data_IF_411920454957
#
_entry.id   IF_411920454957
#
_cell.length_a   1.000
_cell.length_b   1.000
_cell.length_c   1.000
_cell.angle_alpha   90.00
_cell.angle_beta   90.00
_cell.angle_gamma   90.00
#
_symmetry.space_group_name_H-M   'P 1'
#
loop_
_entity.id
_entity.type
_entity.pdbx_description
1 polymer ?
#
# COMPACT_ATOMS: atom_id res chain seq x y z
N UNK A 1 0.64 -18.69 24.05
CA UNK A 1 0.65 -18.08 22.49
C UNK A 1 -0.42 -17.46 22.18
N UNK A 2 -0.34 -16.37 21.62
CA UNK A 2 -1.18 -15.60 20.37
C UNK A 2 -1.84 -16.02 19.49
N UNK A 3 -2.65 -16.83 19.29
CA UNK A 3 -2.92 -17.85 18.06
C UNK A 3 -3.41 -16.84 16.96
N UNK A 4 -4.02 -15.84 17.31
CA UNK A 4 -4.60 -14.43 16.24
C UNK A 4 -3.54 -13.94 15.49
N UNK A 5 -2.34 -13.98 15.09
CA UNK A 5 -1.92 -13.09 14.81
C UNK A 5 -1.70 -13.83 13.28
N UNK A 6 -1.83 -12.85 11.83
CA UNK A 6 -1.12 -13.21 10.80
C UNK A 6 0.28 -12.60 10.60
N UNK A 7 0.79 -13.28 10.64
CA UNK A 7 2.20 -13.21 9.88
C UNK A 7 2.60 -12.18 8.48
N UNK A 8 3.59 -11.38 8.64
CA UNK A 8 4.14 -10.66 7.35
C UNK A 8 4.16 -11.25 5.86
N UNK A 9 4.67 -12.40 6.04
CA UNK A 9 4.74 -13.54 4.93
C UNK A 9 3.66 -13.88 4.80
N UNK A 10 2.26 -14.11 5.41
CA UNK A 10 1.07 -14.31 5.38
C UNK A 10 0.57 -13.40 3.98
N UNK A 11 0.70 -12.36 4.81
CA UNK A 11 -0.04 -10.94 4.47
C UNK A 11 0.79 -10.63 2.40
N UNK A 12 1.87 -11.05 2.88
CA UNK A 12 2.71 -10.58 1.57
C UNK A 12 1.80 -11.45 0.21
N UNK A 13 2.14 -12.97 0.97
CA UNK A 13 1.92 -14.07 0.08
C UNK A 13 -0.17 -14.23 -0.78
N UNK A 14 -0.70 -12.96 0.73
CA UNK A 14 -2.32 -13.17 0.55
C UNK A 14 -2.26 -11.82 -0.82
N UNK A 15 -1.04 -10.94 -0.88
CA UNK A 15 -1.18 -9.82 -1.64
C UNK A 15 -0.75 -9.99 -3.22
N UNK A 16 0.66 -10.64 -2.88
CA UNK A 16 0.59 -11.24 -4.16
C UNK A 16 -0.34 -12.34 -5.21
N UNK A 17 -0.80 -12.86 -4.34
CA UNK A 17 -2.25 -14.13 -5.06
C UNK A 17 -3.18 -13.22 -5.44
N UNK A 18 -3.45 -12.21 -4.59
CA UNK A 18 -4.76 -10.94 -5.47
C UNK A 18 -4.07 -10.52 -6.55
N UNK A 19 -2.74 -10.21 -6.68
CA UNK A 19 -2.02 -9.32 -8.02
C UNK A 19 -2.04 -10.25 -9.01
N UNK A 20 -1.70 -11.73 -8.54
CA UNK A 20 -1.59 -12.71 -10.10
C UNK A 20 -2.79 -13.02 -10.36
N UNK A 21 -3.64 -12.42 -10.02
CA UNK A 21 -5.30 -12.83 -10.30
C UNK A 21 -6.08 -11.79 -10.78
N UNK A 22 -5.08 -10.21 -10.58
CA UNK A 22 -5.57 -8.96 -11.15
C UNK A 22 -4.58 -9.53 -12.85
N UNK A 23 -3.51 -9.80 -12.67
CA UNK A 23 -2.97 -10.23 -14.43
C UNK A 23 -3.84 -11.10 -14.69
N UNK A 24 -4.38 -12.12 -14.51
CA UNK A 24 -4.57 -13.00 -15.42
C UNK A 24 -5.89 -12.29 -15.88
N UNK A 25 -6.29 -11.94 -14.99
CA UNK A 25 -7.91 -11.22 -15.46
C UNK A 25 -7.41 -10.08 -16.85
N UNK A 26 -6.79 -9.40 -16.49
CA UNK A 26 -6.22 -8.54 -17.29
C UNK A 26 -5.82 -8.97 -18.50
N UNK A 27 -4.60 -9.88 -18.32
CA UNK A 27 -4.46 -10.85 -19.99
C UNK A 27 -5.13 -11.49 -20.83
N UNK A 28 -6.48 -11.97 -19.78
CA UNK A 28 -8.02 -11.98 -20.72
C UNK A 28 -8.53 -11.24 -21.66
N UNK A 29 -8.56 -10.28 -21.21
CA UNK A 29 -9.79 -9.42 -21.79
C UNK A 29 -9.07 -8.30 -22.74
N UNK A 30 -7.79 -7.64 -22.19
CA UNK A 30 -6.60 -6.78 -23.22
C UNK A 30 -5.67 -7.37 -23.98
N UNK A 31 -5.42 -6.92 -24.89
CA UNK A 31 -4.39 -7.27 -25.71
C UNK A 31 -3.93 -5.80 -26.29
N UNK A 32 -1.87 -5.95 -26.23
CA UNK A 32 -1.68 -4.95 -26.07
C UNK A 32 -1.26 -3.93 -25.42
N UNK A 33 -2.05 -4.00 -24.36
CA UNK A 33 -2.07 -2.67 -23.12
C UNK A 33 -1.33 -2.91 -22.16
N UNK A 34 -0.93 -1.95 -21.44
CA UNK A 34 -0.13 -1.25 -20.40
C UNK A 34 -1.05 -1.11 -18.72
N UNK A 35 -0.71 -2.11 -17.95
CA UNK A 35 -1.63 -1.27 -16.94
C UNK A 35 -0.69 -1.03 -15.85
N UNK A 36 -1.40 -0.21 -14.06
CA UNK A 36 0.09 -0.06 -13.71
C UNK A 36 -1.00 -0.41 -12.39
N UNK A 37 -0.59 -1.59 -11.72
CA UNK A 37 -0.50 -2.31 -10.41
C UNK A 37 -0.18 -1.47 -9.06
N UNK A 38 -1.29 -0.55 -8.52
CA UNK A 38 -0.27 0.16 -7.18
C UNK A 38 -0.54 -0.89 -6.12
N UNK A 39 -0.15 -0.72 -5.19
CA UNK A 39 -0.67 -1.65 -3.47
C UNK A 39 0.30 -0.38 -2.26
N UNK A 40 -0.79 -0.17 -1.47
CA UNK A 40 -0.11 1.14 -1.05
C UNK A 40 -0.67 0.31 0.53
N UNK A 41 0.18 1.28 1.37
CA UNK A 41 -0.43 0.95 3.37
C UNK A 41 -0.44 2.68 3.77
N UNK A 42 -1.43 2.88 3.97
CA UNK A 42 -1.53 3.78 4.65
C UNK A 42 -1.73 4.01 6.16
N UNK A 43 -0.95 4.77 7.27
CA UNK A 43 -0.63 4.42 8.53
C UNK A 43 -2.03 4.65 9.08
N UNK A 44 -2.98 5.79 8.59
CA UNK A 44 -3.83 6.30 9.07
C UNK A 44 -5.15 5.84 9.14
N UNK A 45 -5.27 4.81 7.65
CA UNK A 45 -6.24 3.84 7.68
C UNK A 45 -5.34 2.64 7.67
N UNK A 46 -5.88 1.90 8.49
CA UNK A 46 -4.83 0.43 9.02
C UNK A 46 -6.14 -0.56 7.70
N UNK A 47 -5.47 -0.65 6.46
CA UNK A 47 -5.59 -1.46 5.66
C UNK A 47 -4.91 -1.52 4.17
N UNK A 48 -4.33 -2.55 3.67
CA UNK A 48 -3.88 -1.99 2.35
C UNK A 48 -5.20 -1.84 1.20
N UNK A 49 -4.80 -0.90 0.22
CA UNK A 49 -5.63 -0.14 -1.19
C UNK A 49 -4.68 -1.00 -1.89
N UNK A 50 -5.45 -1.23 -2.75
CA UNK A 50 -5.07 -1.79 -4.42
C UNK A 50 -5.86 -0.55 -5.19
N UNK A 51 -4.86 -0.34 -6.61
CA UNK A 51 -5.42 0.55 -7.44
C UNK A 51 -5.23 0.24 -8.62
N UNK A 52 -5.62 0.06 -10.15
CA UNK A 52 -5.16 -0.60 -11.16
C UNK A 52 -5.50 0.57 -11.76
N UNK A 53 -5.02 1.09 -12.58
CA UNK A 53 -4.82 2.13 -13.85
C UNK A 53 -4.38 1.61 -15.09
N UNK A 54 -5.06 2.27 -15.95
CA UNK A 54 -4.66 1.94 -17.79
C UNK A 54 -3.26 2.76 -17.59
N UNK A 55 -2.50 2.54 -18.12
CA UNK A 55 -1.32 3.70 -18.66
C UNK A 55 -1.42 4.20 -19.25
N UNK A 56 -1.51 5.92 -18.44
CA UNK A 56 -1.28 6.94 -19.83
C UNK A 56 -0.01 7.37 -19.62
N UNK A 57 0.78 7.57 -20.25
CA UNK A 57 2.67 7.78 -20.56
C UNK A 57 2.42 8.78 -19.40
N UNK A 58 2.44 8.54 -17.76
CA UNK A 58 2.69 9.32 -16.71
C UNK A 58 4.24 8.94 -15.44
N UNK A 59 5.20 9.07 -15.54
CA UNK A 59 5.92 9.26 -14.98
C UNK A 59 5.91 9.99 -13.34
N UNK A 60 4.56 9.34 -12.76
CA UNK A 60 4.48 9.18 -11.10
C UNK A 60 5.82 8.20 -10.58
N UNK A 61 6.95 8.75 -10.46
CA UNK A 61 7.84 8.18 -9.81
C UNK A 61 7.87 8.29 -8.28
N UNK A 62 6.67 8.04 -7.50
CA UNK A 62 6.35 7.74 -6.18
C UNK A 62 7.87 6.76 -5.64
N UNK A 63 8.14 7.08 -4.52
CA UNK A 63 9.03 5.85 -3.95
C UNK A 63 8.54 4.13 -3.86
N UNK A 64 9.26 3.88 -4.79
CA UNK A 64 8.77 2.44 -4.63
C UNK A 64 9.71 1.30 -4.16
N UNK A 65 8.74 0.99 -2.87
CA UNK A 65 9.52 -0.31 -2.44
C UNK A 65 9.10 -1.73 -2.91
N UNK A 66 9.77 -2.91 -2.28
CA UNK A 66 9.44 -4.39 -2.35
C UNK A 66 8.10 -4.22 -1.45
N UNK A 67 7.09 -5.23 -1.68
CA UNK A 67 6.18 -5.43 -1.10
C UNK A 67 6.12 -6.03 0.15
N UNK A 68 7.44 -6.67 0.79
CA UNK A 68 7.28 -6.94 1.99
C UNK A 68 7.91 -6.12 2.72
N UNK A 69 8.88 -4.85 2.05
CA UNK A 69 9.25 -3.58 2.93
C UNK A 69 7.96 -3.02 3.25
N UNK A 70 7.51 -2.99 2.13
CA UNK A 70 6.19 -2.38 2.37
C UNK A 70 4.87 -3.06 3.63
N UNK A 71 4.75 -4.54 3.62
CA UNK A 71 4.38 -5.05 4.35
C UNK A 71 4.64 -4.76 6.32
N UNK A 72 6.22 -4.57 5.83
CA UNK A 72 6.79 -4.43 7.32
C UNK A 72 7.00 -2.96 7.72
N UNK A 73 6.91 -2.11 6.81
CA UNK A 73 7.53 -0.58 7.34
C UNK A 73 5.20 -0.46 7.98
N UNK A 74 4.56 -1.20 7.07
CA UNK A 74 3.26 -0.75 7.42
C UNK A 74 2.22 -1.29 8.36
N UNK A 75 3.00 -2.58 8.95
CA UNK A 75 2.95 -3.09 10.34
C UNK A 75 3.83 -2.24 11.32
N UNK A 76 4.49 -1.80 10.86
CA UNK A 76 5.40 -0.54 12.43
C UNK A 76 4.80 0.52 12.20
N UNK A 77 4.17 0.77 11.50
CA UNK A 77 3.78 2.10 11.58
C UNK A 77 2.23 2.60 11.66
N UNK A 78 1.60 1.45 11.32
CA UNK A 78 0.23 1.58 11.08
C UNK A 78 -0.31 1.76 12.89
N UNK A 79 -1.40 2.80 12.74
CA UNK A 79 -2.27 3.05 13.64
C UNK A 79 -3.42 2.13 14.34
N UNK A 80 -3.61 1.22 14.20
CA UNK A 80 -4.35 0.00 14.49
C UNK A 80 -5.00 0.65 15.54
N UNK A 81 -4.97 1.74 16.69
CA UNK A 81 -5.65 2.06 17.64
C UNK A 81 -6.88 3.22 17.84
N UNK A 82 -6.15 3.92 16.60
CA UNK A 82 -6.52 5.33 16.07
C UNK A 82 -5.41 6.56 16.01
N UNK A 83 -5.74 7.59 15.53
CA UNK A 83 -4.33 9.02 15.80
C UNK A 83 -5.27 9.19 17.55
N UNK A 84 -3.99 9.24 18.35
CA UNK A 84 -4.37 10.20 19.82
C UNK A 84 -4.66 11.61 19.46
N UNK A 85 -5.96 11.83 20.08
CA UNK A 85 -6.29 13.29 20.20
C UNK A 85 -6.25 13.41 21.53
N UNK A 86 -5.39 14.38 21.26
CA UNK A 86 -4.63 14.98 22.72
C UNK A 86 -5.36 16.52 23.03
N UNK A 87 -6.18 16.52 23.89
CA UNK A 87 -6.92 18.05 24.61
C UNK A 87 -6.35 18.65 25.06
N UNK A 88 -5.13 18.99 24.60
CA UNK A 88 -4.31 20.48 25.16
C UNK A 88 -4.00 21.52 24.44
N UNK A 89 -4.20 22.99 25.01
CA UNK A 89 -4.39 23.90 24.38
C UNK A 89 -3.84 24.44 22.84
N UNK A 90 -4.86 24.79 22.02
CA UNK A 90 -4.81 25.61 20.73
C UNK A 90 -3.09 26.43 21.01
N UNK A 91 -2.03 26.09 20.90
CA UNK A 91 -0.57 27.02 21.46
C UNK A 91 0.74 25.83 21.15
N UNK A 92 0.82 25.30 19.97
CA UNK A 92 2.01 25.23 18.80
C UNK A 92 1.68 24.55 17.95
N UNK A 93 1.73 24.84 16.89
CA UNK A 93 1.46 24.15 15.80
C UNK A 93 3.16 23.34 15.48
N UNK A 94 3.57 22.06 16.67
CA UNK A 94 4.56 21.95 16.60
C UNK A 94 4.60 20.97 14.62
N UNK A 95 6.00 21.66 14.36
CA UNK A 95 6.49 21.90 12.85
C UNK A 95 5.71 20.16 12.81
N UNK A 96 5.30 20.14 11.64
CA UNK A 96 4.55 18.87 11.00
C UNK A 96 5.93 18.35 10.52
N UNK A 97 6.18 16.95 11.19
CA UNK A 97 7.29 15.97 10.90
C UNK A 97 6.47 15.99 9.63
N UNK A 98 7.44 15.92 8.73
CA UNK A 98 6.85 14.71 7.39
C UNK A 98 6.65 13.19 7.15
N UNK A 99 5.72 13.41 8.35
CA UNK A 99 5.06 11.60 8.35
C UNK A 99 5.04 11.26 7.17
N UNK A 100 5.58 10.31 6.16
CA UNK A 100 5.42 9.73 5.20
C UNK A 100 4.07 8.90 5.59
N UNK A 101 2.89 9.40 5.47
CA UNK A 101 1.91 8.62 5.49
C UNK A 101 1.68 7.59 4.62
N UNK A 102 2.33 7.38 3.44
CA UNK A 102 1.42 6.13 2.20
C UNK A 102 2.87 5.63 2.26
N UNK A 103 3.14 4.66 1.42
CA UNK A 103 4.46 3.48 0.88
C UNK A 103 3.63 2.80 -0.11
N UNK A 104 4.46 2.87 -1.17
CA UNK A 104 3.51 2.12 -2.93
C UNK A 104 4.82 1.29 -2.92
N UNK A 105 4.08 -0.11 -3.36
CA UNK A 105 4.66 -1.17 -4.12
C UNK A 105 3.65 -0.94 -5.15
N UNK A 106 4.73 -0.75 -7.05
CA UNK A 106 3.78 -0.92 -7.84
C UNK A 106 4.70 -2.24 -8.88
N UNK A 107 3.41 -2.56 -9.77
CA UNK A 107 4.01 -3.16 -11.03
C UNK A 107 2.83 -3.07 -12.43
N UNK A 108 3.73 -2.97 -13.03
CA UNK A 108 3.52 -2.78 -14.67
C UNK A 108 3.14 -3.93 -15.26
N UNK A 109 1.80 -4.11 -15.19
CA UNK A 109 1.15 -5.17 -16.07
C UNK A 109 1.15 -4.97 -17.56
N UNK A 110 1.62 -5.99 -18.05
CA UNK A 110 1.68 -5.99 -19.68
C UNK A 110 0.51 -7.21 -20.33
N UNK A 111 -0.80 -6.93 -20.92
CA UNK A 111 -1.51 -7.88 -21.53
C UNK A 111 -1.02 -7.89 -22.88
#
# INVERSE_FOLDING_TARGET
MKKDRISNEDVVNSLLFVESKIEQYLKRLYKDKKFILVIYGDIGIPAFTLTVFSHFDNNNNEERVELIELVDWFKNNALFNGLEIIEEEVEKVQEQEDYEFKRYYTKIIKT
#
